data_IF_724800667276
#
_entry.id   IF_724800667276
#
_cell.length_a   1.000
_cell.length_b   1.000
_cell.length_c   1.000
_cell.angle_alpha   90.00
_cell.angle_beta   90.00
_cell.angle_gamma   90.00
#
_symmetry.space_group_name_H-M   'P 1'
#
loop_
_entity.id
_entity.type
_entity.pdbx_description
1 polymer ?
#
# COMPACT_ATOMS: atom_id res chain seq x y z
N UNK A 1 -8.55 -7.93 12.89
CA UNK A 1 -7.33 -8.01 11.28
C UNK A 1 -7.23 -6.31 11.08
N UNK A 2 -6.30 -5.61 11.44
CA UNK A 2 -6.04 -4.20 11.43
C UNK A 2 -5.28 -4.38 10.13
N UNK A 3 -5.89 -3.57 9.40
CA UNK A 3 -5.32 -2.81 7.87
C UNK A 3 -4.68 -1.43 7.66
N UNK A 4 -3.25 -1.58 7.85
CA UNK A 4 -2.56 -0.66 7.37
C UNK A 4 -2.26 -0.50 6.30
N UNK A 5 -3.15 0.92 5.63
CA UNK A 5 -2.83 1.59 4.09
C UNK A 5 -1.48 2.50 4.11
N UNK A 6 -0.54 2.53 2.94
CA UNK A 6 0.47 2.96 2.63
C UNK A 6 -0.33 3.76 1.61
N UNK A 7 -0.48 4.90 1.60
CA UNK A 7 -1.11 6.04 1.04
C UNK A 7 0.04 6.49 -0.31
N UNK A 8 0.18 6.32 -1.35
CA UNK A 8 1.10 7.19 -2.97
C UNK A 8 0.31 8.64 -3.22
N UNK A 9 0.69 9.73 -2.36
CA UNK A 9 -0.01 10.63 -3.12
C UNK A 9 0.35 11.29 -4.02
N UNK A 10 -0.65 11.56 -5.32
CA UNK A 10 -0.54 12.67 -6.07
C UNK A 10 0.57 12.48 -7.15
N UNK A 11 0.07 11.75 -8.28
CA UNK A 11 0.34 11.97 -9.75
C UNK A 11 -0.96 11.78 -11.00
N UNK A 12 -0.97 12.74 -11.77
CA UNK A 12 -2.23 13.17 -12.48
C UNK A 12 -2.20 11.92 -13.43
N UNK A 13 -1.60 10.66 -13.81
CA UNK A 13 -2.22 9.75 -14.87
C UNK A 13 -2.49 8.24 -14.29
N UNK A 14 -3.78 7.80 -14.80
CA UNK A 14 -4.27 6.75 -14.43
C UNK A 14 -3.62 5.43 -15.26
N UNK A 15 -2.68 5.81 -16.34
CA UNK A 15 -2.01 4.55 -16.01
C UNK A 15 -0.53 4.30 -15.08
N UNK A 16 -0.01 5.33 -14.67
CA UNK A 16 1.04 5.22 -13.72
C UNK A 16 0.62 4.44 -12.09
N UNK A 17 -0.61 4.11 -12.12
CA UNK A 17 -1.20 4.04 -10.71
C UNK A 17 -0.71 2.46 -10.46
N UNK A 18 -0.99 1.60 -11.94
CA UNK A 18 -0.53 -0.11 -11.68
C UNK A 18 0.62 0.28 -11.67
N UNK A 19 1.43 1.02 -12.90
CA UNK A 19 2.67 0.65 -12.85
C UNK A 19 3.53 0.84 -11.31
N UNK A 20 3.09 1.70 -10.51
CA UNK A 20 3.65 2.44 -9.29
C UNK A 20 3.45 1.17 -7.99
N UNK A 21 1.59 1.09 -7.98
CA UNK A 21 1.37 -0.13 -6.91
C UNK A 21 2.23 -1.47 -7.29
N UNK A 22 2.58 -1.78 -8.44
CA UNK A 22 3.08 -2.69 -8.96
C UNK A 22 4.78 -2.62 -8.63
N UNK A 23 5.31 -1.73 -8.90
CA UNK A 23 6.68 -1.64 -8.44
C UNK A 23 7.09 -1.54 -6.58
N UNK A 24 5.74 -0.87 -5.88
CA UNK A 24 5.76 -1.41 -4.73
C UNK A 24 5.72 -2.59 -3.94
N UNK A 25 5.07 -3.41 -4.74
CA UNK A 25 4.39 -4.84 -4.87
C UNK A 25 5.69 -5.62 -5.54
N UNK A 26 6.57 -5.58 -6.18
CA UNK A 26 7.68 -6.25 -6.36
C UNK A 26 8.53 -5.65 -5.62
N UNK A 27 9.10 -4.75 -5.00
CA UNK A 27 10.03 -4.55 -4.22
C UNK A 27 9.29 -5.59 -2.38
N UNK A 28 8.42 -5.14 -2.31
CA UNK A 28 7.83 -5.96 -0.99
C UNK A 28 8.65 -7.45 -1.03
N UNK A 29 8.14 -8.36 -2.21
CA UNK A 29 8.35 -9.76 -2.87
C UNK A 29 9.92 -9.79 -1.93
N UNK A 30 10.57 -8.74 -3.19
CA UNK A 30 12.16 -8.79 -2.76
C UNK A 30 12.24 -8.60 -1.82
N UNK A 31 12.06 -8.29 -0.87
CA UNK A 31 12.04 -8.04 0.70
C UNK A 31 11.57 -9.28 2.12
N UNK A 32 10.94 -9.83 0.95
CA UNK A 32 10.70 -11.45 1.70
C UNK A 32 8.87 -11.30 2.19
N UNK A 33 8.17 -10.24 1.75
CA UNK A 33 6.98 -10.25 1.53
C UNK A 33 6.42 -11.57 1.01
N UNK A 34 5.44 -11.97 2.17
CA UNK A 34 4.45 -13.03 1.01
C UNK A 34 3.42 -13.69 1.90
N UNK A 35 1.82 -13.41 1.56
CA UNK A 35 1.77 -13.62 -0.14
C UNK A 35 1.99 -12.41 -0.68
N UNK A 36 2.15 -12.43 -1.82
CA UNK A 36 2.42 -10.94 -2.10
C UNK A 36 0.52 -11.04 -3.33
N UNK A 37 0.38 -10.06 -3.41
CA UNK A 37 -0.84 -9.81 -5.02
C UNK A 37 -0.53 -9.01 -5.99
N UNK A 38 -1.33 -9.13 -7.13
CA UNK A 38 -1.20 -8.26 -8.39
C UNK A 38 -1.63 -7.19 -8.64
N UNK A 39 -1.50 -6.14 -8.88
CA UNK A 39 -2.17 -4.82 -8.62
C UNK A 39 -3.58 -4.99 -9.02
N UNK A 40 -4.36 -4.44 -8.41
CA UNK A 40 -5.91 -4.16 -9.19
C UNK A 40 -6.26 -3.03 -9.34
N UNK A 41 -7.02 -2.56 -10.33
CA UNK A 41 -7.99 -1.57 -10.96
C UNK A 41 -8.95 -1.42 -10.18
N UNK A 42 -9.51 -0.48 -9.64
CA UNK A 42 -10.43 -0.20 -8.75
C UNK A 42 -11.91 0.15 -9.44
N UNK A 43 -12.90 0.20 -8.99
CA UNK A 43 -13.74 0.95 -9.85
C UNK A 43 -14.48 2.57 -9.47
N UNK A 44 -13.51 3.03 -8.41
CA UNK A 44 -13.36 4.04 -7.65
C UNK A 44 -12.14 4.32 -8.89
N UNK A 45 -11.39 4.64 -10.00
CA UNK A 45 -10.67 5.05 -10.70
C UNK A 45 -9.15 5.16 -10.06
N UNK A 46 -9.03 4.45 -8.96
CA UNK A 46 -7.33 4.18 -9.03
C UNK A 46 -6.99 2.60 -8.76
N UNK A 47 -5.49 2.60 -7.91
CA UNK A 47 -4.94 0.89 -8.16
C UNK A 47 -5.24 0.52 -6.66
N UNK A 48 -5.24 -0.84 -6.07
CA UNK A 48 -4.15 -0.89 -4.98
C UNK A 48 -3.68 -2.69 -5.58
N UNK A 49 -3.35 -3.12 -4.32
CA UNK A 49 -2.62 -4.59 -4.04
C UNK A 49 -2.60 -4.63 -2.47
N UNK A 50 -2.23 -5.94 -2.45
CA UNK A 50 -1.91 -6.21 -0.92
C UNK A 50 -0.53 -7.37 -1.06
N UNK A 51 0.06 -7.32 0.52
CA UNK A 51 0.94 -7.92 0.64
C UNK A 51 0.99 -8.40 2.60
N UNK A 52 1.54 -9.36 3.07
CA UNK A 52 2.26 -9.55 4.36
C UNK A 52 3.53 -9.62 4.43
N UNK A 53 4.15 -8.63 5.16
CA UNK A 53 5.45 -8.77 5.79
C UNK A 53 6.25 -9.75 6.86
N UNK A 54 7.18 -10.05 6.87
CA UNK A 54 8.13 -11.84 7.66
C UNK A 54 7.10 -11.23 8.94
N UNK A 55 7.04 -10.24 9.67
CA UNK A 55 6.31 -10.50 10.83
C UNK A 55 4.92 -10.68 10.79
N UNK A 56 4.16 -10.72 10.14
CA UNK A 56 2.57 -10.98 9.62
C UNK A 56 1.56 -10.41 9.86
N UNK A 57 2.13 -8.86 9.31
CA UNK A 57 1.25 -7.90 9.29
C UNK A 57 0.85 -8.10 7.71
N UNK A 58 -0.55 -7.60 7.35
CA UNK A 58 -1.23 -7.61 6.43
C UNK A 58 -1.53 -5.92 6.09
N UNK A 59 -0.76 -5.31 4.99
CA UNK A 59 -0.54 -4.43 4.33
C UNK A 59 -1.40 -4.23 3.02
N UNK A 60 -1.84 -2.62 2.89
CA UNK A 60 -2.85 -2.41 1.49
C UNK A 60 -1.72 -1.34 0.88
N UNK A 61 -1.55 -1.57 0.18
CA UNK A 61 -0.79 -0.13 -0.96
C UNK A 61 -2.16 0.21 -2.15
N UNK A 62 -2.44 1.64 -1.58
CA UNK A 62 -3.65 2.07 -2.98
C UNK A 62 -2.75 3.36 -2.78
N UNK A 63 -3.57 3.93 -4.42
CA UNK A 63 -3.18 5.23 -5.09
C UNK A 63 -4.82 5.61 -5.28
N UNK A 64 -5.33 6.66 -4.65
CA UNK A 64 -6.75 7.39 -4.32
C UNK A 64 -6.78 8.39 -5.82
N UNK A 65 -7.46 8.42 -6.48
CA UNK A 65 -7.34 9.63 -7.36
C UNK A 65 -8.00 10.77 -7.06
N UNK A 66 -8.94 10.69 -5.47
CA UNK A 66 -9.18 12.05 -4.87
C UNK A 66 -8.69 11.70 -3.26
N UNK A 67 -9.17 12.90 -2.73
CA UNK A 67 -8.74 13.61 -1.39
C UNK A 67 -9.04 13.04 -0.32
N UNK A 68 -9.31 11.31 -0.25
CA UNK A 68 -9.48 10.92 1.19
C UNK A 68 -8.86 10.00 1.37
N UNK A 69 -8.01 10.14 2.68
CA UNK A 69 -7.19 9.34 3.28
C UNK A 69 -5.87 9.66 3.48
N UNK A 70 -6.02 10.57 4.76
CA UNK A 70 -4.65 10.94 6.07
C UNK A 70 -5.28 10.14 7.14
N UNK A 71 -4.45 9.02 6.91
CA UNK A 71 -4.68 8.15 8.17
C UNK A 71 -2.99 7.68 8.39
N UNK A 72 -2.19 8.14 8.15
CA UNK A 72 -0.46 7.51 8.41
C UNK A 72 -0.90 7.31 9.64
N UNK A 73 -0.29 5.96 10.42
CA UNK A 73 0.60 5.14 11.49
C UNK A 73 -0.01 5.62 12.61
N UNK A 74 -0.20 5.01 13.92
CA UNK A 74 -0.09 5.68 15.02
C UNK A 74 1.43 6.26 15.00
N UNK A 75 1.65 7.36 15.62
CA UNK A 75 2.91 8.19 16.24
C UNK A 75 3.61 6.39 16.85
N UNK A 76 4.46 6.27 17.00
CA UNK A 76 5.28 5.49 17.49
C UNK A 76 5.72 6.23 19.10
N UNK A 77 5.09 5.90 20.10
CA UNK A 77 5.41 6.24 21.47
C UNK A 77 6.59 5.56 21.59
N UNK A 78 7.29 6.70 22.20
CA UNK A 78 9.03 6.11 22.70
C UNK A 78 8.98 4.50 23.47
N UNK A 79 9.53 3.79 22.73
CA UNK A 79 9.97 2.24 22.96
C UNK A 79 11.16 1.93 23.90
N UNK A 80 10.89 2.29 25.40
CA UNK A 80 12.05 2.39 26.10
C UNK A 80 11.52 2.33 27.55
N UNK A 81 11.37 1.32 28.39
CA UNK A 81 11.30 1.52 29.81
C UNK A 81 10.23 0.81 30.49
#
# INVERSE_FOLDING_TARGET
MSFITLAVRDLAASRAFEEEVGRILVRARELGAHPVSEPVRREWGGCCGYFADPDGYRWEIAVNPGSIGQMVLPSRGPADG
#
